data_IF_031501431439
#
_entry.id   IF_031501431439
#
_cell.length_a   1.000
_cell.length_b   1.000
_cell.length_c   1.000
_cell.angle_alpha   90.00
_cell.angle_beta   90.00
_cell.angle_gamma   90.00
#
_symmetry.space_group_name_H-M   'P 1'
#
loop_
_entity.id
_entity.type
_entity.pdbx_description
1 polymer ?
#
# COMPACT_ATOMS: atom_id res chain seq x y z
N UNK A 1 -1.03 -30.24 17.33
CA UNK A 1 -0.97 -28.80 17.00
C UNK A 1 -0.16 -28.49 16.16
N UNK A 2 -1.06 -28.42 14.67
CA UNK A 2 -0.15 -28.00 13.62
C UNK A 2 -0.06 -26.67 12.86
N UNK A 3 1.03 -26.21 13.02
CA UNK A 3 1.42 -24.38 12.73
C UNK A 3 1.51 -24.10 11.37
N UNK A 4 -0.12 -24.45 10.83
CA UNK A 4 -0.53 -24.40 9.44
C UNK A 4 -1.27 -23.43 9.15
N UNK A 5 -2.12 -22.55 10.55
CA UNK A 5 -3.06 -21.49 9.82
C UNK A 5 -2.28 -19.85 10.46
N UNK A 6 -0.76 -20.01 10.34
CA UNK A 6 -0.19 -18.61 10.53
C UNK A 6 0.29 -17.87 9.38
N UNK A 7 -0.44 -18.09 8.00
CA UNK A 7 0.29 -17.11 6.80
C UNK A 7 -1.24 -16.86 6.37
N UNK A 8 -1.75 -16.01 7.13
CA UNK A 8 -2.51 -14.82 6.45
C UNK A 8 -1.93 -13.79 5.90
N UNK A 9 -2.11 -13.87 4.19
CA UNK A 9 -0.80 -12.76 3.61
C UNK A 9 -1.25 -11.59 3.79
N UNK A 10 -0.80 -11.03 4.79
CA UNK A 10 -0.87 -9.69 5.56
C UNK A 10 0.54 -9.01 4.14
N UNK A 11 -0.60 -8.60 3.53
CA UNK A 11 0.90 -7.25 2.20
C UNK A 11 0.28 -5.90 3.16
N UNK A 12 1.81 -5.21 2.90
CA UNK A 12 1.50 -3.92 3.16
C UNK A 12 1.54 -2.72 1.86
N UNK A 13 0.62 -1.80 1.72
CA UNK A 13 1.10 -1.08 1.12
C UNK A 13 1.59 0.27 1.94
N UNK A 14 2.45 0.63 1.29
CA UNK A 14 2.79 2.05 1.38
C UNK A 14 3.18 3.03 0.49
N UNK A 15 2.95 4.19 1.22
CA UNK A 15 2.53 5.58 0.35
C UNK A 15 3.41 7.10 0.47
N UNK A 16 3.59 7.33 -0.01
CA UNK A 16 4.22 9.01 0.17
C UNK A 16 3.94 9.76 -0.81
N UNK A 17 3.38 11.11 -0.50
CA UNK A 17 2.90 12.45 -1.34
C UNK A 17 4.61 13.14 -1.20
N UNK A 18 5.12 13.87 -2.36
CA UNK A 18 6.04 14.32 -2.84
C UNK A 18 5.48 15.65 -3.01
N UNK A 19 5.61 16.55 -2.76
CA UNK A 19 5.14 18.27 -2.96
C UNK A 19 6.00 18.65 -4.19
N UNK A 20 6.49 18.59 -5.46
CA UNK A 20 7.09 19.15 -6.50
C UNK A 20 6.33 20.64 -6.18
N UNK A 21 7.42 21.57 -7.45
CA UNK A 21 6.97 23.04 -7.72
C UNK A 21 5.36 23.20 -8.85
N UNK A 22 5.86 21.95 -9.74
CA UNK A 22 4.39 22.15 -10.35
C UNK A 22 3.64 20.86 -10.29
N UNK A 23 3.82 19.36 -9.74
CA UNK A 23 2.54 18.94 -9.37
C UNK A 23 2.84 18.02 -7.86
N UNK A 24 2.17 17.46 -7.65
CA UNK A 24 2.07 16.33 -6.11
C UNK A 24 2.34 15.01 -6.71
N UNK A 25 3.51 14.16 -6.82
CA UNK A 25 3.97 12.94 -6.65
C UNK A 25 3.34 12.09 -5.91
N UNK A 26 2.62 10.81 -6.25
CA UNK A 26 2.10 9.81 -5.42
C UNK A 26 3.05 8.73 -5.67
N UNK A 27 3.99 8.42 -4.61
CA UNK A 27 4.53 7.39 -4.72
C UNK A 27 3.77 5.72 -4.14
N UNK A 28 3.89 4.84 -4.83
CA UNK A 28 3.01 3.67 -3.70
C UNK A 28 4.32 2.60 -4.11
N UNK A 29 4.51 1.72 -2.69
CA UNK A 29 5.27 0.32 -3.28
C UNK A 29 5.03 -0.57 -2.01
N UNK A 30 5.11 -1.73 -2.41
CA UNK A 30 4.88 -3.10 -1.64
C UNK A 30 6.34 -3.62 -0.84
N UNK A 31 6.53 -3.75 -0.14
CA UNK A 31 7.89 -3.96 0.52
C UNK A 31 7.92 -5.71 0.45
N UNK A 32 9.09 -5.56 0.12
CA UNK A 32 9.78 -7.37 0.03
C UNK A 32 9.49 -8.10 0.94
N UNK A 33 8.80 -9.11 1.32
CA UNK A 33 9.30 -9.79 2.80
C UNK A 33 10.60 -10.46 2.94
N UNK A 34 11.40 -10.62 1.76
CA UNK A 34 12.86 -11.21 2.28
C UNK A 34 13.31 -10.36 2.63
N UNK A 35 14.67 -11.00 3.42
CA UNK A 35 15.79 -10.29 4.34
C UNK A 35 16.72 -9.70 3.34
N UNK A 36 16.87 -8.48 3.31
CA UNK A 36 17.95 -8.07 2.37
C UNK A 36 19.12 -8.68 2.50
N UNK A 37 19.55 -10.18 1.75
CA UNK A 37 20.42 -11.10 1.79
C UNK A 37 22.32 -10.26 1.96
N UNK A 38 22.44 -9.42 1.28
CA UNK A 38 23.64 -9.04 0.69
C UNK A 38 24.45 -7.01 1.36
N UNK A 39 23.39 -6.82 2.45
CA UNK A 39 24.05 -5.52 3.08
C UNK A 39 24.15 -4.26 2.20
N UNK A 40 23.43 -4.36 1.21
CA UNK A 40 22.82 -3.36 0.13
C UNK A 40 21.23 -3.18 -0.15
N UNK A 41 20.96 -1.91 -0.06
CA UNK A 41 19.82 -1.06 -0.40
C UNK A 41 18.96 -1.43 0.73
N UNK A 42 18.49 -0.18 1.44
CA UNK A 42 17.31 0.46 2.29
C UNK A 42 16.12 0.35 1.30
N UNK A 43 15.42 -0.70 1.47
CA UNK A 43 14.07 -1.10 1.04
C UNK A 43 14.46 -1.83 -0.58
N UNK A 44 13.76 -3.60 -0.20
CA UNK A 44 13.51 -4.40 -1.05
C UNK A 44 11.96 -3.84 -1.21
N UNK A 45 11.83 -3.76 -2.71
CA UNK A 45 10.32 -3.58 -2.81
C UNK A 45 9.68 -4.77 -3.68
N UNK A 46 8.30 -5.13 -3.92
CA UNK A 46 7.87 -6.35 -5.04
C UNK A 46 7.86 -5.43 -5.76
N UNK A 47 6.93 -4.19 -6.15
CA UNK A 47 6.74 -3.58 -6.92
C UNK A 47 6.65 -1.88 -6.35
N UNK A 48 7.10 -1.05 -7.04
CA UNK A 48 6.90 0.32 -6.85
C UNK A 48 6.02 1.05 -8.10
N UNK A 49 5.43 2.12 -7.82
CA UNK A 49 4.42 2.98 -8.88
C UNK A 49 4.32 4.67 -8.12
N UNK A 50 4.55 5.42 -9.48
CA UNK A 50 4.96 7.42 -9.30
C UNK A 50 3.86 7.64 -9.87
N UNK A 51 2.56 8.21 -9.35
CA UNK A 51 1.31 8.65 -10.41
C UNK A 51 1.78 10.46 -9.94
N UNK A 52 1.10 11.10 -10.85
CA UNK A 52 1.74 12.64 -10.80
C UNK A 52 0.11 13.22 -10.57
N UNK A 53 -0.20 14.20 -9.65
CA UNK A 53 -1.44 15.01 -9.88
C UNK A 53 -1.25 16.52 -9.63
N UNK A 54 -2.07 17.39 -10.07
CA UNK A 54 -2.30 18.62 -10.33
C UNK A 54 -2.41 19.01 -8.75
N UNK A 55 -3.20 18.53 -8.17
CA UNK A 55 -3.86 19.28 -6.76
C UNK A 55 -3.76 17.37 -5.83
N UNK A 56 -3.55 18.05 -4.49
CA UNK A 56 -3.70 17.17 -3.66
C UNK A 56 -4.34 16.50 -3.28
N UNK A 57 -5.81 16.83 -3.45
CA UNK A 57 -7.06 16.00 -3.46
C UNK A 57 -7.20 15.21 -3.85
N UNK A 58 -7.16 15.31 -5.24
CA UNK A 58 -7.00 14.49 -6.54
C UNK A 58 -6.08 13.08 -5.93
N UNK A 59 -4.84 13.30 -5.69
CA UNK A 59 -3.74 12.45 -5.15
C UNK A 59 -4.26 11.61 -4.01
N UNK A 60 -5.07 11.93 -2.70
CA UNK A 60 -5.61 11.73 -2.02
C UNK A 60 -6.93 10.83 -2.35
N UNK A 61 -7.75 10.88 -3.20
CA UNK A 61 -9.11 10.88 -3.77
C UNK A 61 -8.83 9.58 -4.66
N UNK A 62 -6.87 9.33 -5.10
CA UNK A 62 -7.20 8.44 -5.95
C UNK A 62 -6.46 7.08 -5.47
N UNK A 63 -5.53 8.01 -4.09
CA UNK A 63 -4.98 7.05 -2.93
C UNK A 63 -5.82 6.14 -2.43
N UNK A 64 -7.08 6.59 -2.02
CA UNK A 64 -8.30 6.23 -1.52
C UNK A 64 -8.53 4.97 -2.48
N UNK A 65 -9.04 5.55 -3.47
CA UNK A 65 -9.80 4.44 -3.93
C UNK A 65 -8.79 3.33 -4.21
N UNK A 66 -7.26 3.46 -4.73
CA UNK A 66 -6.29 2.35 -5.00
C UNK A 66 -6.44 1.18 -3.65
N UNK A 67 -6.47 1.95 -2.16
CA UNK A 67 -6.31 0.62 -1.29
C UNK A 67 -7.92 0.14 -0.93
N UNK A 68 -8.66 0.48 -1.36
CA UNK A 68 -10.12 0.41 -1.63
C UNK A 68 -9.81 -1.41 -2.21
N UNK A 69 -9.85 -0.59 -3.64
CA UNK A 69 -9.41 -1.76 -4.62
C UNK A 69 -9.10 -2.55 -4.07
N UNK A 70 -7.94 -2.85 -3.22
CA UNK A 70 -7.03 -3.76 -2.82
C UNK A 70 -7.10 -4.04 -1.20
N UNK A 71 -8.04 -3.78 -1.29
CA UNK A 71 -9.10 -4.39 0.39
C UNK A 71 -8.62 -4.02 1.34
N UNK A 72 -8.46 -2.55 1.12
CA UNK A 72 -7.98 -1.96 2.68
C UNK A 72 -9.42 -1.49 2.93
N UNK A 73 -9.64 -1.32 4.63
CA UNK A 73 -10.94 -0.79 5.36
C UNK A 73 -10.39 0.42 6.08
N UNK A 74 -11.37 0.92 6.69
CA UNK A 74 -11.12 2.45 7.14
C UNK A 74 -10.45 3.01 6.97
N UNK A 75 -10.42 3.48 5.56
CA UNK A 75 -9.51 4.70 5.17
C UNK A 75 -10.35 5.54 4.96
N UNK A 76 -9.48 6.81 5.57
CA UNK A 76 -10.01 8.13 5.58
C UNK A 76 -10.24 8.94 4.30
N UNK A 77 -11.50 9.85 4.26
CA UNK A 77 -12.05 10.33 3.06
C UNK A 77 -10.55 11.64 2.24
N UNK A 78 -9.94 12.16 3.83
CA UNK A 78 -9.35 13.12 3.47
C UNK A 78 -8.19 13.11 4.38
N UNK A 79 -7.12 13.94 4.57
CA UNK A 79 -6.31 14.27 5.42
C UNK A 79 -5.07 13.09 5.27
N UNK A 80 -4.28 12.27 4.43
CA UNK A 80 -3.48 11.30 4.62
C UNK A 80 -2.35 12.03 5.40
N UNK A 81 -1.49 11.61 5.97
CA UNK A 81 -0.32 11.98 6.49
C UNK A 81 0.80 11.63 5.04
N UNK A 82 1.53 12.57 5.27
CA UNK A 82 2.83 12.65 3.92
C UNK A 82 3.38 11.75 3.48
N UNK A 83 3.30 10.33 4.76
CA UNK A 83 3.23 9.38 4.17
C UNK A 83 3.23 8.44 5.15
N UNK A 84 2.67 6.86 4.70
CA UNK A 84 1.89 5.95 5.75
C UNK A 84 2.25 4.29 5.10
N UNK A 85 1.91 3.64 5.83
CA UNK A 85 1.68 2.25 5.40
C UNK A 85 0.25 1.49 5.97
N UNK A 86 0.04 0.67 4.57
CA UNK A 86 -1.64 0.18 5.35
C UNK A 86 -1.40 -1.44 5.01
N UNK A 87 -1.85 -2.26 5.95
CA UNK A 87 -2.22 -3.22 6.08
C UNK A 87 -3.46 -3.71 5.10
N UNK A 88 -3.46 -4.70 4.33
CA UNK A 88 -4.89 -5.35 3.44
C UNK A 88 -4.82 -6.42 3.96
N UNK A 89 -5.66 -6.42 4.49
CA UNK A 89 -6.23 -8.01 5.04
C UNK A 89 -7.07 -9.02 3.73
N UNK A 90 -6.27 -9.94 4.04
CA UNK A 90 -7.29 -11.01 2.06
C UNK A 90 -8.42 -11.45 2.98
N UNK A 91 -9.34 -10.85 2.16
CA UNK A 91 -10.75 -11.09 2.54
C UNK A 91 -10.69 -12.60 1.93
N UNK A 92 -11.41 -13.24 2.25
CA UNK A 92 -11.94 -14.82 1.41
C UNK A 92 -11.90 -14.27 0.20
N UNK A 93 -11.33 -14.61 -0.79
CA UNK A 93 -11.44 -14.74 -2.23
C UNK A 93 -12.52 -15.48 -2.93
N UNK A 94 -12.52 -16.40 -2.28
CA UNK A 94 -13.24 -17.51 -2.80
C UNK A 94 -14.64 -17.94 -1.31
N UNK A 95 -15.74 -17.09 -1.61
CA UNK A 95 -16.61 -17.80 -0.82
C UNK A 95 -17.16 -19.47 -0.99
N UNK A 96 -17.02 -19.73 -0.03
CA UNK A 96 -17.56 -20.78 0.52
C UNK A 96 -18.75 -20.85 -0.13
N UNK A 97 -19.20 -21.09 -0.94
CA UNK A 97 -20.60 -21.01 -1.73
C UNK A 97 -21.74 -22.43 -0.78
N UNK A 98 -22.41 -22.13 -0.21
CA UNK A 98 -22.89 -23.07 0.97
C UNK A 98 -24.24 -23.71 -0.11
#
# INVERSE_FOLDING_TARGET
MNLAHTLINDYVICYRFIREPDCIKLKLWEPSPLPSEHGQSEHHYLYIINFSFSHLDDAEAFLRRYLLTNGAFDIPETDFPEEGQIAILPFPTWGMDQ
#
